data_IF_649150695415
#
_entry.id   IF_649150695415
#
_cell.length_a   1.000
_cell.length_b   1.000
_cell.length_c   1.000
_cell.angle_alpha   90.00
_cell.angle_beta   90.00
_cell.angle_gamma   90.00
#
_symmetry.space_group_name_H-M   'P 1'
#
loop_
_entity.id
_entity.type
_entity.pdbx_description
1 polymer ?
#
# COMPACT_ATOMS: atom_id res chain seq x y z
N UNK A 1 3.95 52.50 -5.71
CA UNK A 1 5.34 52.47 -6.37
C UNK A 1 5.76 50.98 -6.76
N UNK A 2 6.19 50.63 -8.42
CA UNK A 2 6.46 49.02 -8.75
C UNK A 2 7.47 48.86 -8.63
N UNK A 3 8.23 47.40 -8.25
CA UNK A 3 9.48 47.03 -8.08
C UNK A 3 8.92 45.84 -9.01
N UNK A 4 10.04 46.12 -10.39
CA UNK A 4 10.18 45.31 -11.20
C UNK A 4 11.27 44.22 -11.15
N UNK A 5 10.85 42.54 -11.87
CA UNK A 5 11.49 41.62 -11.73
C UNK A 5 12.39 41.20 -12.70
N UNK A 6 14.01 40.66 -12.46
CA UNK A 6 14.58 40.65 -13.65
C UNK A 6 13.98 39.74 -14.47
N UNK A 7 14.12 39.25 -15.79
CA UNK A 7 14.59 37.75 -16.27
C UNK A 7 15.71 37.22 -16.58
N UNK A 8 15.88 35.96 -16.69
CA UNK A 8 16.72 35.31 -16.68
C UNK A 8 16.68 34.27 -16.87
N UNK A 9 17.16 33.04 -17.16
CA UNK A 9 17.59 32.49 -18.50
C UNK A 9 17.19 31.37 -19.28
N UNK A 10 16.97 31.52 -20.45
CA UNK A 10 16.84 29.48 -21.51
C UNK A 10 18.22 29.59 -21.83
N UNK A 11 18.37 27.89 -21.41
CA UNK A 11 19.39 27.39 -21.60
C UNK A 11 19.71 26.70 -23.00
N UNK A 12 19.50 27.00 -24.19
CA UNK A 12 19.46 25.66 -25.25
C UNK A 12 20.86 24.56 -25.00
N UNK A 13 20.14 23.14 -25.19
CA UNK A 13 21.10 22.32 -25.32
C UNK A 13 20.98 21.13 -26.50
N UNK A 14 21.70 22.09 -27.85
CA UNK A 14 21.62 21.46 -28.94
C UNK A 14 23.10 20.64 -28.98
N UNK A 15 22.79 19.49 -29.63
CA UNK A 15 24.21 19.22 -30.43
C UNK A 15 24.90 18.16 -29.63
N UNK A 16 25.47 16.76 -29.98
CA UNK A 16 25.76 15.85 -31.23
C UNK A 16 25.85 14.71 -31.35
N UNK A 17 25.23 14.03 -32.69
CA UNK A 17 25.60 13.20 -32.93
C UNK A 17 25.92 11.59 -32.81
N UNK A 18 26.12 10.44 -33.03
CA UNK A 18 26.78 9.29 -34.12
C UNK A 18 26.06 8.07 -34.29
N UNK A 19 25.41 7.86 -35.64
CA UNK A 19 26.12 6.64 -36.47
C UNK A 19 26.37 5.43 -35.13
N UNK A 20 25.46 4.74 -35.60
CA UNK A 20 25.87 3.02 -35.97
C UNK A 20 24.67 2.57 -36.67
N UNK A 21 25.23 2.04 -38.02
CA UNK A 21 24.72 0.91 -39.05
C UNK A 21 25.34 -0.51 -39.01
N UNK A 22 24.51 -1.42 -38.96
CA UNK A 22 24.57 -2.72 -38.87
C UNK A 22 23.48 -3.53 -39.93
N UNK A 23 23.01 -3.65 -40.90
CA UNK A 23 22.35 -4.83 -41.23
C UNK A 23 22.88 -6.08 -40.81
N UNK A 24 21.63 -6.97 -40.36
CA UNK A 24 22.05 -8.08 -40.24
C UNK A 24 20.74 -8.89 -41.44
N UNK A 25 21.16 -9.86 -42.62
CA UNK A 25 20.57 -10.55 -43.77
C UNK A 25 20.06 -12.03 -43.11
N UNK A 26 19.16 -12.49 -43.23
CA UNK A 26 18.40 -14.05 -42.99
C UNK A 26 19.28 -14.75 -43.67
N UNK A 27 19.64 -15.93 -42.71
CA UNK A 27 20.61 -17.30 -43.41
C UNK A 27 19.78 -17.97 -43.53
N UNK A 28 19.46 -18.38 -44.89
CA UNK A 28 18.73 -19.85 -45.28
C UNK A 28 19.36 -20.47 -45.40
N UNK A 29 19.22 -21.85 -44.56
CA UNK A 29 19.95 -23.40 -44.64
C UNK A 29 18.51 -24.38 -45.26
N UNK A 30 19.21 -24.57 -46.49
CA UNK A 30 18.37 -25.59 -46.81
C UNK A 30 19.01 -26.97 -46.12
N UNK A 31 18.54 -27.88 -46.05
CA UNK A 31 18.74 -29.35 -45.20
C UNK A 31 17.82 -30.62 -46.89
N UNK A 32 19.14 -30.97 -47.16
CA UNK A 32 18.56 -32.12 -48.26
C UNK A 32 17.77 -33.53 -47.89
N UNK A 33 16.92 -33.90 -48.25
CA UNK A 33 16.14 -35.22 -47.60
C UNK A 33 16.34 -36.33 -47.83
N UNK A 34 16.85 -36.99 -46.76
CA UNK A 34 17.18 -38.26 -46.51
C UNK A 34 16.04 -38.92 -46.37
N UNK A 35 14.93 -39.77 -47.31
CA UNK A 35 14.05 -40.50 -47.60
C UNK A 35 14.49 -41.70 -47.48
N UNK A 36 14.17 -42.97 -46.32
CA UNK A 36 13.95 -44.52 -46.28
C UNK A 36 13.80 -45.12 -45.42
N UNK A 37 12.66 -45.51 -45.47
CA UNK A 37 12.64 -46.79 -44.47
C UNK A 37 12.16 -46.67 -43.21
N UNK A 38 10.94 -47.13 -42.62
CA UNK A 38 10.69 -47.86 -42.03
C UNK A 38 8.93 -48.13 -41.61
N UNK A 39 8.59 -48.41 -42.52
CA UNK A 39 7.05 -48.54 -42.35
C UNK A 39 6.39 -49.39 -41.61
N UNK A 40 7.12 -49.69 -40.35
CA UNK A 40 6.31 -50.68 -39.27
C UNK A 40 6.65 -50.29 -37.80
N UNK A 41 6.77 -49.08 -37.52
CA UNK A 41 6.53 -48.66 -36.53
C UNK A 41 5.84 -47.29 -36.62
N UNK A 42 4.97 -47.47 -37.24
CA UNK A 42 3.43 -46.26 -37.20
C UNK A 42 2.48 -46.27 -36.61
N UNK A 43 2.48 -47.57 -35.78
CA UNK A 43 1.08 -47.59 -35.02
C UNK A 43 1.37 -47.20 -33.46
N UNK A 44 3.02 -47.79 -32.77
CA UNK A 44 3.04 -47.11 -31.57
C UNK A 44 3.12 -45.73 -31.62
N UNK A 45 3.78 -45.38 -32.60
CA UNK A 45 4.33 -43.24 -32.54
C UNK A 45 3.04 -42.77 -32.34
N UNK A 46 2.08 -43.51 -32.99
CA UNK A 46 0.64 -42.05 -33.57
C UNK A 46 -0.06 -42.45 -32.00
N UNK A 47 -0.18 -43.39 -30.75
CA UNK A 47 -0.92 -43.05 -29.62
C UNK A 47 0.55 -42.07 -28.33
N UNK A 48 1.91 -42.37 -28.69
CA UNK A 48 2.28 -41.94 -27.99
C UNK A 48 2.88 -39.87 -28.14
N UNK A 49 2.54 -39.76 -29.43
CA UNK A 49 2.26 -38.14 -29.73
C UNK A 49 0.74 -37.90 -28.88
N UNK A 50 0.08 -38.71 -29.33
CA UNK A 50 -1.58 -37.84 -29.14
C UNK A 50 -1.67 -37.51 -27.40
N UNK A 51 -0.77 -39.06 -26.44
CA UNK A 51 -0.76 -38.64 -24.77
C UNK A 51 0.35 -37.18 -24.61
N UNK A 52 1.39 -37.12 -25.26
CA UNK A 52 2.14 -36.19 -24.86
C UNK A 52 1.31 -34.49 -25.81
N UNK A 53 0.79 -34.57 -26.67
CA UNK A 53 -0.33 -33.22 -26.93
C UNK A 53 -0.89 -33.05 -25.54
N UNK A 54 -1.60 -33.86 -25.72
CA UNK A 54 -2.61 -33.78 -24.32
C UNK A 54 -2.39 -33.50 -23.13
N UNK A 55 -1.04 -33.87 -22.79
CA UNK A 55 -0.51 -33.99 -21.65
C UNK A 55 0.02 -32.20 -21.53
N UNK A 56 0.40 -31.40 -23.19
CA UNK A 56 0.83 -30.14 -23.02
C UNK A 56 -0.54 -29.44 -22.87
N UNK A 57 -1.26 -29.56 -23.63
CA UNK A 57 -2.43 -29.14 -23.64
C UNK A 57 -3.49 -29.06 -22.23
N UNK A 58 -2.88 -30.01 -21.60
CA UNK A 58 -3.90 -29.73 -20.14
C UNK A 58 -2.66 -29.28 -19.15
N UNK A 59 -1.76 -28.93 -19.35
CA UNK A 59 -0.77 -28.18 -18.48
C UNK A 59 -1.00 -26.97 -18.36
N UNK A 60 -1.34 -26.26 -20.10
CA UNK A 60 -1.72 -24.90 -20.19
C UNK A 60 -2.77 -24.19 -19.66
N UNK A 61 -4.11 -24.90 -19.37
CA UNK A 61 -4.98 -24.97 -18.38
C UNK A 61 -5.02 -24.78 -17.01
N UNK A 62 -4.00 -25.75 -16.76
CA UNK A 62 -4.06 -26.41 -14.94
C UNK A 62 -2.95 -24.94 -14.59
N UNK A 63 -2.38 -24.18 -15.08
CA UNK A 63 -1.07 -23.15 -14.86
C UNK A 63 -1.96 -22.05 -14.41
N UNK A 64 -3.38 -21.38 -15.45
CA UNK A 64 -4.13 -20.53 -15.29
C UNK A 64 -4.84 -20.58 -14.21
N UNK A 65 -4.98 -21.57 -13.87
CA UNK A 65 -6.35 -21.47 -12.54
C UNK A 65 -5.43 -21.10 -11.61
N UNK A 66 -4.34 -21.60 -11.44
CA UNK A 66 -3.65 -21.60 -9.94
C UNK A 66 -3.06 -19.83 -10.04
N UNK A 67 -3.35 -19.01 -10.84
CA UNK A 67 -3.30 -17.87 -10.53
C UNK A 67 -4.58 -16.57 -10.26
N UNK A 68 -6.20 -16.75 -10.61
CA UNK A 68 -7.15 -16.84 -10.99
C UNK A 68 -7.63 -16.36 -9.06
N UNK A 69 -7.40 -16.98 -8.27
CA UNK A 69 -7.60 -16.75 -6.70
C UNK A 69 -6.95 -15.11 -6.26
N UNK A 70 -5.77 -14.97 -6.84
CA UNK A 70 -5.20 -13.62 -6.72
C UNK A 70 -5.77 -12.67 -7.29
N UNK A 71 -6.31 -12.62 -8.12
CA UNK A 71 -7.13 -11.50 -9.31
C UNK A 71 -8.45 -11.19 -9.00
N UNK A 72 -8.63 -10.74 -8.14
CA UNK A 72 -10.12 -9.83 -7.56
C UNK A 72 -9.79 -8.63 -6.81
N UNK A 73 -10.67 -7.87 -7.79
CA UNK A 73 -10.35 -6.30 -6.68
C UNK A 73 -11.31 -6.59 -5.27
N UNK A 74 -11.53 -7.86 -4.39
CA UNK A 74 -12.10 -7.71 -3.18
C UNK A 74 -11.15 -7.48 -2.46
N UNK A 75 -11.34 -6.91 -1.26
CA UNK A 75 -10.32 -6.26 -0.32
C UNK A 75 -10.89 -5.11 0.80
N UNK A 76 -10.04 -4.54 1.26
CA UNK A 76 -9.92 -3.74 2.13
C UNK A 76 -8.63 -2.78 2.24
N UNK A 77 -9.23 -1.79 1.06
CA UNK A 77 -7.95 -0.79 0.59
C UNK A 77 -7.98 0.75 1.16
N UNK A 78 -6.42 1.49 1.13
CA UNK A 78 -6.40 2.32 1.66
C UNK A 78 -5.58 3.39 0.20
N UNK A 79 -6.16 5.27 0.82
CA UNK A 79 -5.40 5.84 -0.07
C UNK A 79 -5.29 6.89 0.54
N UNK A 80 -4.18 7.77 0.55
CA UNK A 80 -4.26 9.07 1.19
C UNK A 80 -4.25 10.47 0.02
N UNK A 81 -4.63 11.27 0.38
CA UNK A 81 -5.59 12.36 -0.59
C UNK A 81 -4.92 13.84 0.16
N UNK A 82 -3.68 14.31 -0.54
CA UNK A 82 -3.38 15.55 0.09
C UNK A 82 -4.01 16.74 -0.28
N UNK A 83 -3.90 17.84 -0.26
CA UNK A 83 -4.70 18.99 -1.11
C UNK A 83 -3.98 19.47 -2.33
N UNK A 84 -2.97 19.24 -2.59
CA UNK A 84 -2.17 19.07 -4.02
C UNK A 84 -2.52 18.41 -4.75
N UNK A 85 -2.98 17.09 -4.70
CA UNK A 85 -3.52 15.81 -5.28
C UNK A 85 -5.24 16.06 -5.73
N UNK A 86 -5.81 17.58 -5.15
CA UNK A 86 -7.18 17.46 -5.31
C UNK A 86 -7.63 19.00 -6.01
N UNK A 87 -7.91 18.97 -7.18
CA UNK A 87 -8.24 20.68 -8.14
C UNK A 87 -8.74 21.28 -7.54
N UNK A 88 -8.40 22.50 -7.13
CA UNK A 88 -9.16 23.58 -6.66
C UNK A 88 -10.49 24.21 -6.95
N UNK A 89 -11.16 23.79 -8.42
CA UNK A 89 -11.94 24.31 -8.87
C UNK A 89 -13.33 22.83 -8.43
N UNK A 90 -13.19 22.05 -8.36
CA UNK A 90 -13.96 21.47 -7.42
C UNK A 90 -14.83 21.61 -6.15
N UNK A 91 -16.27 21.47 -6.16
CA UNK A 91 -17.01 21.67 -5.49
C UNK A 91 -16.59 20.69 -4.31
N UNK A 92 -16.36 21.38 -2.75
CA UNK A 92 -16.00 20.66 -1.58
C UNK A 92 -14.81 19.76 -1.66
N UNK A 93 -13.76 20.53 -2.61
CA UNK A 93 -12.45 19.79 -2.86
C UNK A 93 -11.97 19.52 -1.38
N UNK A 94 -11.80 20.54 -0.06
CA UNK A 94 -11.47 19.99 1.37
C UNK A 94 -12.01 18.80 1.91
N UNK A 95 -12.87 18.39 1.44
CA UNK A 95 -14.15 17.19 1.86
C UNK A 95 -13.35 15.82 1.05
N UNK A 96 -12.43 15.57 -0.06
CA UNK A 96 -11.38 14.84 -0.43
C UNK A 96 -9.79 14.56 0.37
N UNK A 97 -9.77 15.76 1.30
CA UNK A 97 -8.40 16.02 2.09
C UNK A 97 -8.19 14.65 3.10
N UNK A 98 -7.57 13.72 3.52
CA UNK A 98 -7.83 12.67 4.53
C UNK A 98 -7.40 11.37 3.65
N UNK A 99 -7.29 10.34 4.66
CA UNK A 99 -7.10 8.76 4.26
C UNK A 99 -8.11 8.16 4.22
N UNK A 100 -8.61 7.57 3.46
CA UNK A 100 -9.95 7.12 2.63
C UNK A 100 -9.45 5.59 2.96
N UNK A 101 -11.18 4.51 3.26
CA UNK A 101 -10.86 3.15 3.06
C UNK A 101 -11.80 2.89 1.67
N UNK A 102 -11.43 1.91 1.32
CA UNK A 102 -12.12 1.71 0.11
C UNK A 102 -12.73 -0.15 0.14
N UNK A 103 -13.52 -0.45 1.22
CA UNK A 103 -14.25 -1.88 1.46
C UNK A 103 -14.40 -2.37 0.20
N UNK A 104 -14.11 -3.52 -0.86
CA UNK A 104 -14.77 -3.90 -1.88
C UNK A 104 -15.15 -5.92 -1.54
N UNK A 105 -16.51 -6.28 -1.28
CA UNK A 105 -17.21 -7.18 -0.46
C UNK A 105 -17.48 -8.05 -1.58
N UNK A 106 -17.46 -9.10 -1.12
CA UNK A 106 -17.09 -10.24 -1.83
C UNK A 106 -19.26 -10.81 -2.45
N UNK A 107 -19.67 -9.95 -1.21
CA UNK A 107 -21.55 -9.92 -1.77
C UNK A 107 -21.83 -8.68 -2.91
N UNK A 108 -20.59 -8.22 -3.66
CA UNK A 108 -21.00 -7.40 -4.46
C UNK A 108 -21.61 -5.66 -3.96
N UNK A 109 -21.32 -5.30 -2.56
CA UNK A 109 -21.45 -4.11 -1.86
C UNK A 109 -19.87 -3.72 -2.46
N UNK A 110 -19.74 -2.11 -2.02
CA UNK A 110 -18.50 -1.40 -1.82
C UNK A 110 -19.03 -0.14 -0.40
N UNK A 111 -17.98 -0.47 0.18
CA UNK A 111 -17.66 1.22 0.75
C UNK A 111 -16.88 2.10 0.87
N UNK A 112 -16.77 3.49 0.56
CA UNK A 112 -15.72 4.17 0.88
C UNK A 112 -15.77 5.27 1.90
N UNK A 113 -15.12 5.24 3.08
CA UNK A 113 -14.64 5.86 3.81
C UNK A 113 -14.10 6.72 4.52
N UNK A 114 -13.93 7.78 4.68
CA UNK A 114 -12.67 8.96 5.55
C UNK A 114 -12.28 8.38 7.10
N UNK A 115 -11.34 8.19 7.21
CA UNK A 115 -10.82 7.87 8.48
C UNK A 115 -11.60 8.75 9.74
N UNK A 116 -11.56 9.98 9.64
CA UNK A 116 -12.32 10.78 10.66
C UNK A 116 -13.42 11.59 10.49
N UNK A 117 -14.44 10.73 9.16
CA UNK A 117 -15.95 11.21 9.10
C UNK A 117 -16.25 9.53 9.09
N UNK A 118 -16.08 7.97 9.14
CA UNK A 118 -16.50 7.26 8.88
C UNK A 118 -17.15 6.94 7.12
N UNK A 119 -17.89 6.39 7.15
CA UNK A 119 -18.86 6.00 5.85
C UNK A 119 -19.51 6.89 5.21
N UNK A 120 -18.67 7.17 4.03
CA UNK A 120 -19.16 8.87 3.19
C UNK A 120 -20.35 8.10 1.88
N UNK A 121 -19.42 7.51 1.47
CA UNK A 121 -20.24 6.66 0.31
C UNK A 121 -20.63 5.02 0.41
N UNK A 122 -21.37 4.77 -0.24
CA UNK A 122 -22.01 2.85 0.02
C UNK A 122 -22.98 2.94 -1.40
N UNK A 123 -22.53 1.72 -2.09
CA UNK A 123 -23.36 1.07 -2.88
C UNK A 123 -22.92 -0.40 -3.43
N UNK A 124 -22.97 -0.36 -4.68
CA UNK A 124 -22.99 -2.30 -5.27
C UNK A 124 -22.01 -1.98 -6.32
N UNK A 125 -21.00 -3.26 -6.31
CA UNK A 125 -20.25 -3.32 -7.45
C UNK A 125 -20.52 -4.40 -8.35
N UNK A 126 -19.96 -4.29 -9.78
CA UNK A 126 -19.46 -5.51 -10.62
C UNK A 126 -18.09 -5.52 -11.27
N UNK A 127 -17.84 -7.21 -11.62
CA UNK A 127 -16.89 -7.35 -12.53
C UNK A 127 -16.79 -7.77 -13.93
N UNK A 128 -16.55 -7.26 -14.72
CA UNK A 128 -16.28 -7.76 -16.07
C UNK A 128 -15.16 -7.94 -16.56
N UNK A 129 -13.92 -9.09 -16.72
CA UNK A 129 -12.83 -8.89 -16.83
C UNK A 129 -11.93 -8.41 -16.17
N UNK A 130 -11.29 -7.18 -16.60
CA UNK A 130 -10.36 -6.28 -16.23
C UNK A 130 -11.00 -5.15 -15.79
N UNK A 131 -12.80 -4.80 -15.97
CA UNK A 131 -13.38 -3.52 -15.61
C UNK A 131 -14.09 -4.00 -14.66
N UNK A 132 -14.25 -3.27 -13.53
CA UNK A 132 -14.96 -2.91 -12.17
C UNK A 132 -16.23 -1.86 -12.86
N UNK A 133 -17.45 -2.01 -12.43
CA UNK A 133 -18.14 -0.95 -12.41
C UNK A 133 -18.90 -0.65 -10.60
N UNK A 134 -18.64 0.85 -10.06
CA UNK A 134 -19.44 0.90 -8.67
C UNK A 134 -20.59 2.13 -9.12
N UNK A 135 -21.62 1.46 -8.45
CA UNK A 135 -22.62 2.23 -8.51
C UNK A 135 -22.78 3.01 -7.16
N UNK A 136 -23.04 3.76 -7.00
CA UNK A 136 -23.58 4.73 -5.70
C UNK A 136 -25.02 4.61 -5.07
N UNK A 137 -25.17 3.65 -3.90
CA UNK A 137 -26.26 4.37 -3.46
C UNK A 137 -26.90 5.29 -2.79
N UNK A 138 -26.09 5.27 -1.54
CA UNK A 138 -26.11 6.14 -0.48
C UNK A 138 -24.76 6.56 0.15
N UNK A 139 -25.05 8.10 0.67
CA UNK A 139 -24.22 8.55 1.36
C UNK A 139 -23.42 10.19 0.74
N UNK A 140 -23.07 10.86 1.89
CA UNK A 140 -22.72 12.18 1.55
C UNK A 140 -22.36 12.55 0.82
N UNK A 141 -21.25 11.86 0.08
CA UNK A 141 -20.20 11.62 -1.06
C UNK A 141 -20.93 11.36 -2.36
N UNK A 142 -21.95 10.50 -2.39
CA UNK A 142 -22.66 9.80 -3.08
C UNK A 142 -22.88 10.92 -4.30
N UNK A 143 -22.56 10.62 -5.35
CA UNK A 143 -23.32 11.08 -6.78
C UNK A 143 -24.41 11.20 -7.29
N UNK A 144 -25.48 10.45 -7.10
CA UNK A 144 -26.40 10.59 -6.86
C UNK A 144 -27.70 11.25 -6.19
N UNK A 145 -26.18 11.70 -4.92
CA UNK A 145 -26.85 12.95 -3.86
C UNK A 145 -27.02 14.63 -4.45
N UNK A 146 -28.40 14.64 -4.60
CA UNK A 146 -29.18 15.94 -4.54
C UNK A 146 -28.30 16.97 -3.94
N UNK A 147 -27.88 16.95 -2.72
CA UNK A 147 -26.79 17.67 -1.75
C UNK A 147 -25.42 18.16 -2.45
N UNK A 148 -24.94 17.38 -3.32
CA UNK A 148 -23.46 17.23 -4.02
C UNK A 148 -23.62 17.67 -5.12
N UNK A 149 -24.52 17.46 -6.22
CA UNK A 149 -24.57 18.02 -7.46
C UNK A 149 -25.99 18.74 -7.57
N UNK A 150 -25.54 20.07 -8.37
CA UNK A 150 -27.32 20.83 -8.28
C UNK A 150 -27.36 20.05 -10.36
N UNK A 151 -26.81 19.37 -10.52
CA UNK A 151 -27.41 18.98 -12.08
C UNK A 151 -27.04 17.48 -11.75
N UNK A 152 -28.20 17.13 -11.18
CA UNK A 152 -28.37 15.23 -11.18
C UNK A 152 -28.25 14.93 -13.09
N UNK A 153 -27.82 14.30 -13.42
CA UNK A 153 -27.74 13.16 -14.59
C UNK A 153 -28.26 11.86 -13.85
N UNK A 154 -29.18 11.07 -14.17
CA UNK A 154 -29.21 9.78 -13.62
C UNK A 154 -27.96 9.07 -13.84
N UNK A 155 -27.08 9.09 -15.14
CA UNK A 155 -26.14 8.45 -14.91
C UNK A 155 -24.54 8.59 -13.88
N UNK A 156 -24.95 9.76 -13.51
CA UNK A 156 -23.57 9.78 -12.66
C UNK A 156 -23.47 8.86 -11.44
N UNK A 157 -24.59 8.33 -11.07
CA UNK A 157 -24.65 7.38 -9.77
C UNK A 157 -23.76 6.29 -10.00
N UNK A 158 -23.03 6.01 -11.60
CA UNK A 158 -22.43 4.68 -12.02
C UNK A 158 -21.14 5.37 -12.78
N UNK A 159 -19.80 4.64 -11.92
CA UNK A 159 -18.81 4.60 -12.77
C UNK A 159 -17.82 3.67 -12.99
N UNK A 160 -17.32 3.23 -14.13
CA UNK A 160 -16.43 2.23 -14.75
C UNK A 160 -15.14 2.33 -14.96
N UNK A 161 -14.07 1.27 -14.41
CA UNK A 161 -12.87 1.39 -13.95
C UNK A 161 -12.31 0.46 -15.21
N UNK A 162 -11.20 0.08 -15.00
CA UNK A 162 -9.93 -0.85 -15.38
C UNK A 162 -9.55 -0.80 -13.99
N UNK A 163 -9.16 -2.27 -13.31
CA UNK A 163 -8.49 -2.58 -12.22
C UNK A 163 -7.20 -3.34 -12.70
N UNK A 164 -6.52 -3.23 -11.75
CA UNK A 164 -4.95 -4.06 -11.65
C UNK A 164 -4.51 -4.27 -10.10
N UNK A 165 -4.33 -5.47 -9.65
CA UNK A 165 -4.04 -5.93 -8.37
C UNK A 165 -2.34 -6.28 -9.28
N UNK A 166 -1.27 -5.41 -7.82
CA UNK A 166 -0.24 -5.82 -7.95
C UNK A 166 0.43 -5.91 -6.25
N UNK A 167 0.40 -7.29 -5.68
CA UNK A 167 0.52 -7.94 -4.95
C UNK A 167 -0.46 -6.99 -3.92
N UNK A 168 0.06 -6.37 -2.50
CA UNK A 168 -0.76 -5.27 -2.02
C UNK A 168 -1.06 -4.09 -2.38
N UNK A 169 -0.96 -3.96 -3.44
CA UNK A 169 -1.67 -2.85 -4.52
C UNK A 169 -2.78 -2.99 -5.23
N UNK A 170 -3.74 -2.02 -5.44
CA UNK A 170 -5.00 -2.25 -5.64
C UNK A 170 -4.83 -0.82 -7.10
N UNK A 171 -4.72 -0.80 -8.29
CA UNK A 171 -4.64 0.56 -9.07
C UNK A 171 -6.46 0.30 -9.86
N UNK A 172 -6.79 1.69 -10.38
CA UNK A 172 -8.07 1.72 -10.84
C UNK A 172 -7.56 3.15 -11.82
N UNK A 173 -7.87 2.76 -13.44
CA UNK A 173 -7.79 4.12 -14.18
C UNK A 173 -9.32 4.07 -14.69
N UNK A 174 -9.58 5.29 -14.81
CA UNK A 174 -11.18 5.65 -15.44
C UNK A 174 -11.06 5.04 -16.86
N UNK A 175 -12.54 4.54 -16.74
CA UNK A 175 -12.88 4.19 -18.32
C UNK A 175 -14.33 5.36 -18.67
N UNK A 176 -15.15 5.01 -17.79
CA UNK A 176 -16.03 6.25 -18.22
C UNK A 176 -16.97 6.08 -16.11
N UNK A 177 -16.71 7.86 -16.38
CA UNK A 177 -17.45 8.41 -15.20
C UNK A 177 -17.42 9.45 -15.06
N UNK A 178 -19.09 9.97 -14.91
CA UNK A 178 -19.42 11.67 -15.24
C UNK A 178 -19.26 12.18 -13.56
N UNK A 179 -18.93 11.41 -12.31
CA UNK A 179 -18.95 11.79 -11.17
C UNK A 179 -17.19 12.32 -10.65
N UNK A 180 -16.76 13.69 -10.95
CA UNK A 180 -15.83 14.00 -10.50
C UNK A 180 -15.48 13.72 -9.20
N UNK A 181 -15.91 13.25 -7.92
CA UNK A 181 -15.43 13.19 -6.82
C UNK A 181 -14.90 11.61 -6.39
N UNK A 182 -15.74 10.76 -7.57
CA UNK A 182 -15.67 9.40 -7.42
C UNK A 182 -14.04 8.97 -8.36
N UNK A 183 -13.97 10.14 -9.26
CA UNK A 183 -12.74 9.97 -10.61
C UNK A 183 -11.67 10.69 -9.06
N UNK A 184 -11.61 11.81 -8.03
CA UNK A 184 -10.24 11.61 -7.60
C UNK A 184 -10.53 10.38 -6.44
N UNK A 185 -11.16 10.30 -5.92
CA UNK A 185 -11.05 9.22 -4.82
C UNK A 185 -10.32 8.17 -5.44
N UNK A 186 -11.05 7.78 -6.73
CA UNK A 186 -10.37 5.74 -7.05
C UNK A 186 -8.92 6.12 -7.96
N UNK A 187 -8.85 7.30 -8.73
CA UNK A 187 -7.65 7.08 -9.59
C UNK A 187 -6.68 8.27 -9.42
N UNK A 188 -6.21 8.39 -8.37
CA UNK A 188 -5.41 9.63 -8.17
C UNK A 188 -4.35 9.10 -7.79
N UNK A 189 -4.44 8.01 -6.95
CA UNK A 189 -3.11 7.00 -6.90
C UNK A 189 -3.89 5.53 -6.68
N UNK A 190 -2.61 4.61 -6.93
CA UNK A 190 -3.19 3.50 -6.33
C UNK A 190 -2.99 2.98 -4.59
N UNK A 191 -4.10 2.24 -4.22
CA UNK A 191 -4.71 1.59 -3.11
C UNK A 191 -3.36 0.98 -2.72
N UNK A 192 -3.53 1.08 -1.05
CA UNK A 192 -2.49 -0.15 -0.43
C UNK A 192 -4.09 -1.05 0.06
N UNK A 193 -3.18 -1.87 0.64
CA UNK A 193 -4.08 -2.89 1.60
C UNK A 193 -4.61 -2.38 2.78
N UNK A 194 -5.51 -2.35 3.32
CA UNK A 194 -5.61 -1.46 4.60
C UNK A 194 -5.66 -2.27 5.73
N UNK A 195 -4.54 -1.24 6.58
CA UNK A 195 -4.19 -1.91 7.72
C UNK A 195 -4.99 -0.62 9.09
N UNK A 196 -5.95 -1.48 9.51
CA UNK A 196 -6.16 -0.97 10.80
C UNK A 196 -5.26 -0.27 11.48
N UNK A 197 -5.33 0.93 12.64
CA UNK A 197 -4.60 1.17 13.81
C UNK A 197 -5.01 0.28 15.32
N UNK A 198 -4.19 -1.19 15.33
CA UNK A 198 -4.44 -1.61 16.71
C UNK A 198 -4.28 -1.38 17.72
N UNK A 199 -2.98 -0.39 17.82
CA UNK A 199 -2.28 -0.37 18.98
C UNK A 199 -3.04 0.84 19.81
N UNK A 200 -3.27 -0.07 21.27
CA UNK A 200 -3.66 0.83 22.64
C UNK A 200 -3.38 1.74 22.64
N UNK A 201 -4.73 2.98 22.89
CA UNK A 201 -3.96 4.26 22.70
C UNK A 201 -3.22 4.59 24.77
N UNK A 202 -2.34 4.94 24.78
CA UNK A 202 -1.53 5.45 25.71
C UNK A 202 -3.10 5.93 26.81
N UNK A 203 -2.41 6.01 28.04
CA UNK A 203 -3.67 7.04 29.39
C UNK A 203 -2.78 8.24 29.33
N UNK A 204 -3.91 9.22 29.86
CA UNK A 204 -3.24 10.47 30.39
C UNK A 204 -2.48 10.39 31.21
N UNK A 205 -2.27 9.69 32.16
CA UNK A 205 -1.70 9.02 33.42
C UNK A 205 0.12 9.27 32.92
N UNK A 206 -0.02 8.17 31.84
CA UNK A 206 1.60 7.81 31.10
C UNK A 206 1.99 9.15 30.55
N UNK A 207 1.09 9.52 29.61
CA UNK A 207 1.55 10.90 29.21
C UNK A 207 2.10 12.16 29.92
N UNK A 208 1.03 12.52 30.92
CA UNK A 208 1.60 13.13 31.99
C UNK A 208 2.64 12.73 32.82
N UNK A 209 3.11 11.70 32.93
CA UNK A 209 4.45 11.55 33.51
C UNK A 209 3.98 10.82 35.32
N UNK A 210 2.74 11.45 35.49
CA UNK A 210 2.26 11.04 36.77
C UNK A 210 2.72 9.56 36.98
N UNK A 211 3.53 9.16 38.05
CA UNK A 211 3.55 8.05 38.25
C UNK A 211 2.34 6.98 38.69
N UNK A 212 1.98 5.93 37.49
CA UNK A 212 0.91 4.92 37.96
C UNK A 212 1.61 4.07 39.63
N UNK A 213 1.10 4.67 39.90
CA UNK A 213 0.87 4.03 41.25
C UNK A 213 0.94 2.38 41.04
N UNK A 214 2.00 1.87 41.60
CA UNK A 214 2.40 0.51 41.74
C UNK A 214 1.17 -0.16 41.81
N UNK A 215 0.70 -1.22 40.75
CA UNK A 215 -0.37 -2.02 40.81
C UNK A 215 -0.34 -3.00 42.20
N UNK A 216 -1.35 -3.16 43.01
CA UNK A 216 -1.07 -4.02 44.35
C UNK A 216 -0.57 -5.16 43.93
N UNK A 217 0.55 -5.15 44.57
CA UNK A 217 1.13 -6.75 43.80
C UNK A 217 0.05 -8.50 44.41
N UNK A 218 -0.62 -8.50 43.58
CA UNK A 218 -0.92 -9.53 43.22
C UNK A 218 0.17 -10.77 42.57
N UNK A 219 0.79 -11.22 43.87
CA UNK A 219 1.60 -12.37 43.88
C UNK A 219 0.76 -13.59 42.76
N UNK A 220 1.17 -13.75 41.45
CA UNK A 220 1.34 -14.85 40.98
C UNK A 220 1.96 -16.04 41.10
N UNK A 221 1.81 -17.40 41.20
CA UNK A 221 2.57 -18.16 41.53
C UNK A 221 3.69 -18.26 41.01
N UNK A 222 5.25 -17.95 40.31
CA UNK A 222 5.91 -18.35 39.25
C UNK A 222 6.42 -19.70 38.92
N UNK A 223 6.04 -20.31 37.52
CA UNK A 223 6.02 -21.48 37.28
C UNK A 223 7.35 -21.47 36.44
N UNK A 224 8.58 -22.68 37.30
CA UNK A 224 9.74 -22.49 37.74
C UNK A 224 10.04 -22.54 35.63
N UNK A 225 11.06 -21.07 35.23
CA UNK A 225 12.22 -21.55 33.79
C UNK A 225 12.71 -22.12 33.77
N UNK A 226 12.39 -23.16 32.53
CA UNK A 226 12.86 -24.43 31.95
C UNK A 226 14.08 -23.80 31.09
N UNK A 227 15.26 -24.23 31.46
CA UNK A 227 16.60 -23.72 31.19
C UNK A 227 16.65 -24.17 29.87
N UNK A 228 16.62 -23.87 28.31
CA UNK A 228 17.11 -24.74 27.36
C UNK A 228 19.07 -24.65 27.00
N UNK A 229 19.30 -25.80 26.89
CA UNK A 229 20.93 -25.45 27.04
C UNK A 229 21.01 -25.95 25.21
N UNK A 230 21.59 -24.68 24.36
CA UNK A 230 22.10 -24.72 23.38
C UNK A 230 22.97 -25.82 22.97
N UNK A 231 23.16 -27.01 22.34
CA UNK A 231 24.31 -27.60 22.30
C UNK A 231 24.09 -27.92 21.05
N UNK A 232 24.42 -26.58 20.22
CA UNK A 232 24.82 -26.83 18.82
C UNK A 232 25.96 -26.18 18.07
N UNK A 233 26.93 -26.45 17.11
CA UNK A 233 27.43 -24.79 16.74
C UNK A 233 26.33 -24.50 15.50
N UNK A 234 26.12 -22.65 15.45
CA UNK A 234 25.43 -22.49 14.90
C UNK A 234 25.70 -22.67 13.60
N UNK A 235 24.73 -22.76 12.65
CA UNK A 235 25.02 -22.34 10.92
C UNK A 235 24.11 -20.94 10.91
N UNK A 236 24.68 -19.99 10.50
CA UNK A 236 24.40 -18.65 10.16
C UNK A 236 23.01 -18.41 10.21
N UNK A 237 22.16 -18.38 11.61
CA UNK A 237 20.60 -18.04 11.58
C UNK A 237 20.38 -16.38 10.47
N UNK A 238 19.87 -16.53 9.89
CA UNK A 238 19.55 -15.23 9.08
C UNK A 238 18.59 -15.39 9.55
N UNK A 239 18.26 -14.30 10.71
CA UNK A 239 16.83 -13.64 10.81
C UNK A 239 16.51 -12.65 10.44
N UNK A 240 15.26 -12.61 9.66
CA UNK A 240 14.92 -11.78 8.93
C UNK A 240 13.45 -11.01 9.83
N UNK A 241 13.80 -9.88 10.23
CA UNK A 241 12.86 -8.85 10.41
C UNK A 241 12.21 -7.77 9.26
N UNK A 242 12.03 -8.85 8.49
CA UNK A 242 11.59 -7.64 7.08
C UNK A 242 9.68 -7.57 7.46
N UNK A 243 9.16 -8.50 7.54
CA UNK A 243 7.89 -8.61 8.22
C UNK A 243 7.28 -7.81 9.23
N UNK A 244 7.91 -7.47 10.31
CA UNK A 244 7.49 -7.15 11.49
C UNK A 244 7.95 -5.33 11.46
N UNK A 245 9.10 -5.03 10.57
CA UNK A 245 9.20 -3.77 9.89
C UNK A 245 8.35 -3.27 9.62
N UNK A 246 8.37 -3.85 8.39
CA UNK A 246 6.93 -3.82 7.36
C UNK A 246 5.41 -3.63 7.81
N UNK A 247 5.70 -4.72 9.39
CA UNK A 247 4.03 -4.01 10.19
C UNK A 247 3.73 -2.80 10.95
N UNK A 248 5.35 -2.57 11.45
CA UNK A 248 5.68 -1.61 12.01
C UNK A 248 5.30 -0.50 11.32
N UNK A 249 5.96 -0.09 10.72
CA UNK A 249 5.65 1.29 9.58
C UNK A 249 3.85 1.39 9.19
N UNK A 250 3.72 0.05 8.51
CA UNK A 250 2.21 0.40 8.31
C UNK A 250 1.22 0.37 9.39
N UNK A 251 2.06 0.04 10.79
CA UNK A 251 0.83 0.52 11.91
C UNK A 251 0.84 2.23 12.00
N UNK A 252 2.34 2.31 11.81
CA UNK A 252 2.82 4.20 12.16
C UNK A 252 1.78 4.70 10.91
N UNK A 253 1.79 4.35 10.15
CA UNK A 253 1.07 5.07 9.10
C UNK A 253 -0.59 4.88 9.76
N UNK A 254 -0.87 4.12 9.80
CA UNK A 254 -2.61 3.95 10.35
C UNK A 254 -3.01 4.76 11.57
N UNK A 255 -2.23 4.18 12.64
CA UNK A 255 -2.00 5.22 13.42
C UNK A 255 -2.05 6.64 13.41
N UNK A 256 -1.19 7.24 12.35
CA UNK A 256 -1.14 8.50 12.21
C UNK A 256 -2.34 9.06 11.81
N UNK A 257 -2.90 7.76 10.88
CA UNK A 257 -4.54 8.58 10.12
C UNK A 257 -5.24 8.84 11.31
N UNK A 258 -5.43 7.91 12.25
CA UNK A 258 -6.87 8.31 12.90
C UNK A 258 -6.68 9.65 13.74
N UNK A 259 -5.62 10.44 14.01
CA UNK A 259 -5.34 11.65 14.49
C UNK A 259 -5.57 11.44 16.14
N UNK A 260 -4.89 10.38 16.69
CA UNK A 260 -5.13 9.97 17.91
C UNK A 260 -3.35 9.96 18.58
N UNK A 261 -2.81 11.00 18.86
CA UNK A 261 -1.19 11.06 19.31
C UNK A 261 -1.48 9.59 20.28
N UNK A 262 -1.81 9.70 21.19
CA UNK A 262 -2.20 8.65 22.18
C UNK A 262 -1.84 6.95 21.65
N UNK A 263 -2.63 6.74 20.33
CA UNK A 263 -2.83 5.71 19.85
C UNK A 263 -0.84 5.24 18.52
N UNK A 264 -0.62 6.71 18.09
CA UNK A 264 0.85 6.46 17.40
C UNK A 264 2.01 6.48 18.35
N UNK A 265 1.76 7.11 19.67
CA UNK A 265 2.93 7.27 20.67
C UNK A 265 3.62 6.11 20.96
N UNK A 266 3.12 5.07 21.15
CA UNK A 266 3.23 3.51 21.70
C UNK A 266 4.34 3.24 20.90
N UNK A 267 4.11 3.13 19.39
CA UNK A 267 5.03 2.54 18.08
C UNK A 267 6.11 3.72 18.27
N UNK A 268 6.63 4.41 19.13
CA UNK A 268 7.93 5.19 19.49
C UNK A 268 8.80 4.13 20.44
N UNK A 269 9.64 4.20 20.59
CA UNK A 269 10.73 4.01 21.55
C UNK A 269 10.44 4.66 22.39
N UNK A 270 10.37 4.14 23.78
CA UNK A 270 10.19 4.94 25.34
C UNK A 270 11.22 6.18 25.43
N UNK A 271 12.46 6.50 24.90
CA UNK A 271 13.73 7.02 25.02
C UNK A 271 13.32 8.30 23.93
N UNK A 272 12.97 8.04 22.71
CA UNK A 272 12.41 8.98 21.87
C UNK A 272 11.06 9.42 22.19
N UNK A 273 10.13 9.07 22.08
CA UNK A 273 9.20 9.37 22.75
C UNK A 273 8.74 10.36 24.13
N UNK A 274 9.50 10.22 25.27
CA UNK A 274 9.78 10.72 26.25
C UNK A 274 10.36 12.34 25.78
N UNK A 275 11.79 11.98 25.07
CA UNK A 275 12.20 13.38 24.59
C UNK A 275 11.22 13.87 23.59
N UNK A 276 10.56 13.48 22.77
CA UNK A 276 9.77 14.34 22.11
C UNK A 276 8.56 15.00 23.08
N UNK A 277 7.96 14.56 24.28
CA UNK A 277 7.25 14.91 25.11
C UNK A 277 7.76 15.99 26.18
N UNK A 278 9.22 15.76 26.22
CA UNK A 278 9.67 17.15 26.96
C UNK A 278 10.04 18.12 26.02
N UNK A 279 10.12 17.77 24.77
CA UNK A 279 10.73 19.31 23.57
C UNK A 279 9.69 20.45 23.94
N UNK A 280 8.34 20.20 24.13
CA UNK A 280 7.02 20.92 23.87
C UNK A 280 6.16 20.49 25.10
N UNK A 281 5.75 21.42 25.86
CA UNK A 281 4.49 20.94 26.67
C UNK A 281 2.94 21.18 25.90
N UNK A 282 2.88 22.09 24.67
CA UNK A 282 1.86 21.52 23.85
C UNK A 282 2.47 20.69 22.57
N UNK A 283 3.26 19.74 22.86
CA UNK A 283 3.77 18.42 21.43
C UNK A 283 2.33 17.92 21.32
N UNK A 284 1.34 17.59 22.11
CA UNK A 284 0.30 16.24 21.95
C UNK A 284 -0.23 17.12 20.90
N UNK A 285 -0.87 18.38 20.81
CA UNK A 285 -1.42 19.45 20.47
C UNK A 285 -1.24 19.36 18.89
N UNK A 286 0.14 19.90 18.80
CA UNK A 286 1.15 20.08 17.94
C UNK A 286 1.01 19.15 16.66
N UNK A 287 1.19 17.89 17.13
CA UNK A 287 0.93 16.45 16.81
C UNK A 287 -0.63 16.28 16.27
N UNK A 288 -1.53 16.47 17.24
CA UNK A 288 -2.65 16.14 16.42
C UNK A 288 -3.23 17.15 15.67
N UNK A 289 -2.58 18.21 15.02
CA UNK A 289 -2.78 19.22 14.04
C UNK A 289 -1.88 18.60 12.87
N UNK A 290 -0.45 18.36 13.31
CA UNK A 290 0.59 17.86 11.99
C UNK A 290 -0.55 16.47 11.77
N UNK A 291 -0.94 15.77 12.40
CA UNK A 291 -1.63 14.49 11.76
C UNK A 291 -2.88 14.63 10.78
N UNK A 292 -3.10 16.04 10.62
CA UNK A 292 -4.24 16.11 10.01
C UNK A 292 -3.35 16.17 8.09
N UNK A 293 -1.99 15.98 8.06
CA UNK A 293 -1.35 15.86 6.87
C UNK A 293 -1.16 14.23 6.87
N UNK A 294 -1.76 13.41 5.73
CA UNK A 294 -1.75 12.14 5.36
C UNK A 294 -0.40 11.71 4.79
N UNK A 295 0.31 11.02 5.78
CA UNK A 295 2.03 10.16 5.71
C UNK A 295 1.86 9.07 5.52
N UNK A 296 2.77 8.65 4.92
CA UNK A 296 2.84 6.71 4.51
C UNK A 296 3.82 6.55 4.54
N UNK A 297 3.97 5.49 5.49
CA UNK A 297 5.80 5.26 5.92
C UNK A 297 6.15 3.79 5.39
N UNK A 298 6.90 3.61 4.50
CA UNK A 298 7.48 2.40 3.86
C UNK A 298 8.76 1.90 3.82
N UNK A 299 9.18 1.04 3.91
CA UNK A 299 10.77 0.12 4.02
C UNK A 299 11.16 0.37 2.05
N UNK A 300 11.83 1.21 1.79
CA UNK A 300 12.63 1.69 0.26
C UNK A 300 13.72 0.65 0.84
N UNK A 301 14.16 0.43 1.68
CA UNK A 301 15.67 -0.60 1.76
C UNK A 301 15.90 -1.83 2.07
N UNK A 302 16.94 -2.27 2.81
CA UNK A 302 17.46 -3.76 3.10
C UNK A 302 17.32 -2.76 4.65
N UNK A 303 17.44 -3.92 5.50
CA UNK A 303 17.64 -3.84 6.96
C UNK A 303 19.03 -4.39 7.51
N UNK A 304 19.37 -3.83 8.00
CA UNK A 304 20.98 -3.72 8.36
C UNK A 304 20.71 -4.11 9.87
N UNK A 305 21.23 -4.84 10.70
CA UNK A 305 21.91 -5.03 12.09
C UNK A 305 22.61 -4.03 12.56
N UNK A 306 22.06 -3.38 13.68
CA UNK A 306 23.27 -2.37 13.76
C UNK A 306 24.21 -3.02 15.56
N UNK A 307 22.80 -3.19 16.16
CA UNK A 307 23.05 -4.23 17.94
C UNK A 307 22.08 -5.20 17.98
N UNK A 308 22.04 -6.13 18.51
CA UNK A 308 21.37 -7.79 19.05
C UNK A 308 19.95 -7.07 18.99
N UNK A 309 19.38 -5.76 19.53
CA UNK A 309 17.79 -5.32 19.73
C UNK A 309 17.80 -3.66 18.80
N UNK A 310 18.67 -3.71 17.92
CA UNK A 310 18.70 -2.85 17.32
C UNK A 310 19.02 -2.78 15.52
N UNK A 311 18.45 -2.60 14.83
CA UNK A 311 18.21 -2.09 13.19
C UNK A 311 17.79 -1.17 12.63
N UNK A 312 18.71 -0.84 11.89
CA UNK A 312 17.87 0.37 10.68
C UNK A 312 17.96 -0.16 8.97
N UNK A 313 16.69 0.56 8.53
CA UNK A 313 16.33 0.88 7.21
C UNK A 313 16.14 2.25 6.92
N UNK A 314 16.33 1.82 5.62
CA UNK A 314 15.98 3.68 4.62
C UNK A 314 14.52 3.17 4.80
N UNK A 315 13.64 4.28 5.29
CA UNK A 315 12.29 4.43 4.91
C UNK A 315 11.93 5.65 4.33
N UNK A 316 10.63 5.73 3.18
CA UNK A 316 10.15 6.71 2.33
C UNK A 316 8.85 6.71 3.20
N UNK A 317 8.65 7.85 3.81
CA UNK A 317 8.00 8.87 3.72
C UNK A 317 7.04 9.64 2.31
N UNK A 318 5.99 9.87 2.36
CA UNK A 318 4.88 10.43 1.01
C UNK A 318 4.09 10.67 1.77
N UNK A 319 3.84 12.56 1.45
CA UNK A 319 2.94 13.34 1.59
C UNK A 319 2.55 13.74 0.59
N UNK A 320 1.35 13.27 -0.11
CA UNK A 320 0.61 13.51 -1.46
C UNK A 320 1.95 13.25 -2.44
N UNK A 321 2.23 14.10 -3.42
CA UNK A 321 3.33 13.56 -4.35
C UNK A 321 4.89 13.62 -3.95
N UNK A 322 5.02 14.54 -2.42
CA UNK A 322 6.24 14.43 -2.14
C UNK A 322 7.03 13.26 -1.89
N UNK A 323 7.84 12.36 -1.60
CA UNK A 323 8.59 11.79 -1.52
C UNK A 323 9.99 12.05 -0.66
N UNK A 324 10.06 11.67 0.61
CA UNK A 324 11.62 11.76 1.47
C UNK A 324 12.09 10.29 1.83
N UNK A 325 13.47 10.57 1.80
CA UNK A 325 14.16 9.16 2.21
C UNK A 325 15.02 9.53 3.38
N UNK A 326 14.95 8.40 4.26
CA UNK A 326 15.35 8.81 5.52
C UNK A 326 15.81 7.88 6.38
N UNK A 327 17.35 7.47 6.98
CA UNK A 327 17.49 6.23 8.09
C UNK A 327 16.17 6.22 8.97
N UNK A 328 15.55 5.06 9.21
CA UNK A 328 15.02 5.51 10.51
C UNK A 328 15.65 4.37 11.54
N UNK A 329 16.01 4.18 12.39
CA UNK A 329 16.47 3.42 13.88
C UNK A 329 15.18 2.86 14.34
N UNK A 330 15.04 1.45 14.44
CA UNK A 330 14.75 0.80 15.19
C UNK A 330 15.33 0.10 16.71
N UNK A 331 14.30 0.19 17.79
CA UNK A 331 14.62 -0.68 18.78
C UNK A 331 13.63 -1.72 19.17
N UNK A 332 14.22 -2.84 19.78
CA UNK A 332 13.09 -3.85 20.21
C UNK A 332 13.21 -4.12 21.55
N UNK A 333 12.15 -3.32 22.33
CA UNK A 333 11.73 -3.25 23.77
C UNK A 333 10.16 -3.52 23.64
N UNK A 334 10.17 -4.09 24.95
CA UNK A 334 8.93 -4.51 25.45
C UNK A 334 7.88 -5.61 24.58
N UNK A 335 9.24 -6.44 24.19
CA UNK A 335 8.65 -7.60 23.42
C UNK A 335 7.96 -6.96 21.64
N UNK A 336 8.29 -5.39 21.26
CA UNK A 336 8.21 -5.19 19.98
C UNK A 336 8.99 -4.49 19.13
N UNK A 337 9.00 -4.34 17.98
CA UNK A 337 9.89 -3.45 17.46
C UNK A 337 9.40 -1.88 17.49
N UNK A 338 10.00 -0.77 17.98
CA UNK A 338 9.81 0.54 17.89
C UNK A 338 10.37 1.64 16.90
N UNK A 339 10.18 2.60 16.19
CA UNK A 339 10.88 3.31 15.82
C UNK A 339 11.64 4.77 17.22
N UNK A 340 12.43 4.55 16.54
CA UNK A 340 14.04 5.41 17.82
C UNK A 340 13.98 6.50 16.97
N UNK A 341 13.32 7.20 16.23
CA UNK A 341 14.07 8.30 15.63
C UNK A 341 15.41 7.87 14.63
#
# INVERSE_FOLDING_TARGET
MAARLPPQGITDATSVTRFMNRHQAPITQEFPAMQRSNQRFRIFAACSAAVVLLTLLGSVLVFDRARAQDDTPVGQWSVALARTDIPVDIASSFSYVGRWRLGIEADGTYEAERTDAGVVVGGAWTVDGNQITFTDKAGILSCGNDAAAPIINEDMDTGTYTWERSGKNLTLTRVDDACPGRVILLTTFSFSEYIACITAPMSQATLLGTPEADPPEVASPIAPATSLEMTGSPAPITIDFTAEIDNLLAQMTACWASREPERWLPLLSNDFRDALLQSDPNFLETLAISMSSPIVWERAGEITLVAPNQISATVRSTVGTEQDFQNFMFIFEDGQWKWNG
#
